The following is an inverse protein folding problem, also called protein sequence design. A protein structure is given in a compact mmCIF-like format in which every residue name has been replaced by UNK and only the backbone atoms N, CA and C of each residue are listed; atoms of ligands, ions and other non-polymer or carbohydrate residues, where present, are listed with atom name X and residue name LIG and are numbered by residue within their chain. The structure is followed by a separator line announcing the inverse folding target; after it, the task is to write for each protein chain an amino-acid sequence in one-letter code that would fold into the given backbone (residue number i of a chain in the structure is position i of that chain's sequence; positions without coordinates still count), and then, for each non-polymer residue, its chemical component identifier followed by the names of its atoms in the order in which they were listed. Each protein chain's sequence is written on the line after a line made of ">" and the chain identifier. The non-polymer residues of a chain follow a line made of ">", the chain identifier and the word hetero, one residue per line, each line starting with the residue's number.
data_IF_159029680877
#
_entry.id   IF_159029680877
#
_cell.length_a   1.000
_cell.length_b   1.000
_cell.length_c   1.000
_cell.angle_alpha   90.00
_cell.angle_beta   90.00
_cell.angle_gamma   90.00
#
_symmetry.space_group_name_H-M   'P 1'
#
loop_
_entity.id
_entity.type
_entity.pdbx_description
1 polymer ?
#
# COMPACT_ATOMS: atom_id res chain seq x y z
N UNK A 1 18.06 13.15 -70.84
CA UNK A 1 16.92 12.25 -70.46
C UNK A 1 16.37 12.66 -69.10
N UNK A 2 15.16 13.46 -69.28
CA UNK A 2 14.21 13.14 -68.54
C UNK A 2 14.19 12.80 -67.47
N UNK A 3 14.04 14.08 -66.18
CA UNK A 3 12.72 13.53 -64.62
C UNK A 3 12.91 12.72 -63.43
N UNK A 4 13.09 13.65 -62.83
CA UNK A 4 13.02 13.09 -61.09
C UNK A 4 13.25 13.56 -59.84
N UNK A 5 11.60 14.58 -59.86
CA UNK A 5 11.16 15.55 -59.08
C UNK A 5 10.76 14.48 -57.97
N UNK A 6 11.12 14.01 -56.28
CA UNK A 6 10.73 13.78 -55.51
C UNK A 6 10.24 14.39 -54.20
N UNK A 7 9.56 14.89 -54.36
CA UNK A 7 8.75 15.93 -52.90
C UNK A 7 8.20 14.86 -51.95
N UNK A 8 9.71 14.59 -50.93
CA UNK A 8 9.20 13.89 -49.92
C UNK A 8 8.26 14.55 -48.98
N UNK A 9 7.08 14.53 -48.76
CA UNK A 9 5.86 14.55 -47.62
C UNK A 9 6.37 14.61 -46.53
N UNK A 10 6.90 15.37 -45.68
CA UNK A 10 7.05 15.38 -44.60
C UNK A 10 5.90 15.47 -43.84
N UNK A 11 5.21 14.48 -43.09
CA UNK A 11 3.73 14.17 -42.44
C UNK A 11 4.28 14.06 -41.10
N UNK A 12 3.98 15.62 -40.58
CA UNK A 12 4.11 16.13 -39.26
C UNK A 12 2.69 14.97 -38.60
N UNK A 13 3.26 14.13 -37.81
CA UNK A 13 2.37 13.40 -37.15
C UNK A 13 2.02 14.19 -35.85
N UNK A 14 0.79 14.73 -35.75
CA UNK A 14 0.85 15.71 -34.40
C UNK A 14 0.39 14.42 -33.43
N UNK A 15 1.16 13.89 -32.31
CA UNK A 15 0.48 13.04 -31.52
C UNK A 15 0.27 13.94 -30.36
N UNK A 16 -1.55 14.07 -30.76
CA UNK A 16 -1.92 14.68 -29.49
C UNK A 16 -1.58 13.43 -28.49
N UNK A 17 -1.37 14.13 -27.15
CA UNK A 17 -1.16 14.04 -26.27
C UNK A 17 -2.23 13.31 -25.25
N UNK A 18 -2.85 12.49 -25.48
CA UNK A 18 -3.91 12.03 -25.02
C UNK A 18 -3.72 12.25 -23.29
N UNK A 19 -4.22 13.03 -22.62
CA UNK A 19 -3.81 13.45 -20.86
C UNK A 19 -4.26 12.32 -20.47
N UNK A 20 -2.92 11.73 -19.91
CA UNK A 20 -3.30 10.08 -18.89
C UNK A 20 -3.82 10.89 -17.81
N UNK A 21 -4.64 10.81 -17.53
CA UNK A 21 -5.22 11.31 -16.03
C UNK A 21 -4.90 9.94 -15.20
N UNK A 22 -3.45 10.64 -14.53
CA UNK A 22 -3.19 9.39 -13.55
C UNK A 22 -4.71 9.56 -12.18
N UNK A 23 -4.88 8.26 -12.38
CA UNK A 23 -5.62 8.26 -11.17
C UNK A 23 -5.23 8.37 -9.75
N UNK A 24 -5.83 9.76 -9.07
CA UNK A 24 -5.57 10.09 -7.87
C UNK A 24 -5.54 8.87 -7.02
N UNK A 25 -4.67 8.28 -6.59
CA UNK A 25 -4.77 7.60 -5.53
C UNK A 25 -4.36 8.45 -3.87
N UNK A 26 -5.26 8.39 -3.33
CA UNK A 26 -5.47 8.98 -2.01
C UNK A 26 -4.73 8.22 -1.16
N UNK A 27 -3.89 8.81 -0.94
CA UNK A 27 -2.60 8.06 0.24
C UNK A 27 -3.50 8.60 1.56
N UNK A 28 -3.23 7.69 2.72
CA UNK A 28 -3.11 8.09 3.99
C UNK A 28 -2.51 9.04 4.77
N UNK A 29 -3.19 10.13 5.34
CA UNK A 29 -2.63 11.17 5.76
C UNK A 29 -1.57 10.70 7.34
N UNK A 30 -1.88 10.15 7.77
CA UNK A 30 -0.82 9.65 8.91
C UNK A 30 -0.22 7.84 8.42
N UNK A 31 0.71 7.70 8.72
CA UNK A 31 1.59 6.50 8.53
C UNK A 31 0.73 5.29 9.25
N UNK A 32 0.34 3.90 8.77
CA UNK A 32 0.13 2.75 9.39
C UNK A 32 0.90 2.45 10.65
N UNK A 33 0.31 1.62 11.30
CA UNK A 33 1.04 1.08 12.78
C UNK A 33 2.00 0.20 12.24
N UNK A 34 3.16 0.07 12.85
CA UNK A 34 4.35 -0.51 12.95
C UNK A 34 3.74 -2.05 12.74
N UNK A 35 3.88 -2.72 11.67
CA UNK A 35 3.43 -4.62 11.54
C UNK A 35 1.97 -4.25 10.64
N UNK A 36 1.36 -3.10 10.26
CA UNK A 36 0.49 -3.17 9.18
C UNK A 36 1.33 -1.90 7.78
N UNK A 37 0.50 -2.27 6.71
CA UNK A 37 0.29 -2.24 5.31
C UNK A 37 -0.13 -0.92 5.11
N UNK A 38 -0.21 0.11 4.36
CA UNK A 38 -1.52 1.11 3.80
C UNK A 38 -2.01 -0.06 2.33
N UNK A 39 -3.36 -0.04 2.71
CA UNK A 39 -3.77 -0.98 1.33
C UNK A 39 -4.75 0.05 0.67
N UNK A 40 -5.24 0.21 -0.31
CA UNK A 40 -6.16 1.55 -0.95
C UNK A 40 -7.12 0.73 -2.23
N UNK A 41 -8.13 0.94 -2.06
CA UNK A 41 -8.85 0.15 -2.90
C UNK A 41 -10.45 1.72 -3.12
N UNK A 42 -11.32 1.33 -3.91
CA UNK A 42 -12.36 2.07 -4.41
C UNK A 42 -13.34 2.47 -3.31
N UNK A 43 -13.03 2.11 -1.87
CA UNK A 43 -13.54 3.38 -0.45
C UNK A 43 -12.33 3.95 -0.01
N UNK A 44 -11.15 3.97 -0.67
CA UNK A 44 -10.40 4.97 0.28
C UNK A 44 -9.13 3.53 1.08
N UNK A 45 -7.95 4.49 1.40
CA UNK A 45 -7.12 3.64 2.06
C UNK A 45 -7.41 3.51 3.70
N UNK A 46 -6.58 2.23 4.11
CA UNK A 46 -6.92 1.71 5.10
C UNK A 46 -5.31 1.03 5.38
N UNK A 47 -5.12 0.75 6.77
CA UNK A 47 -4.15 -0.17 7.36
C UNK A 47 -4.62 -1.41 7.71
N UNK A 48 -3.85 -2.31 6.60
CA UNK A 48 -3.58 -4.08 6.55
C UNK A 48 -2.72 -4.56 7.73
N UNK A 49 -3.51 -5.11 8.66
CA UNK A 49 -1.87 -5.57 9.31
C UNK A 49 -1.13 -6.39 8.42
N UNK A 50 0.18 -6.77 8.02
CA UNK A 50 1.39 -7.04 7.68
C UNK A 50 1.19 -9.25 8.18
N UNK A 51 1.60 -10.20 6.82
CA UNK A 51 1.79 -11.16 7.37
C UNK A 51 2.87 -11.46 7.14
N UNK A 52 3.72 -12.56 8.00
CA UNK A 52 5.13 -13.08 7.25
C UNK A 52 5.45 -14.24 8.08
N UNK A 53 6.38 -15.14 7.36
CA UNK A 53 6.54 -16.37 7.87
C UNK A 53 8.27 -16.52 8.16
N UNK A 54 8.65 -15.83 7.36
CA UNK A 54 10.12 -15.29 7.94
C UNK A 54 9.94 -13.92 7.11
N UNK A 55 12.08 -13.81 7.56
CA UNK A 55 12.50 -12.37 7.19
C UNK A 55 12.21 -11.51 5.67
N UNK A 56 12.31 -12.26 5.00
CA UNK A 56 12.52 -12.29 3.93
C UNK A 56 11.06 -12.34 2.58
N UNK A 57 10.20 -12.46 3.38
CA UNK A 57 8.61 -11.99 3.31
C UNK A 57 8.66 -10.49 3.77
N UNK A 58 9.43 -10.14 4.04
CA UNK A 58 9.04 -8.63 5.12
C UNK A 58 9.93 -7.56 3.58
N UNK A 59 9.52 -7.15 2.70
CA UNK A 59 10.11 -6.26 1.53
C UNK A 59 10.43 -4.60 2.49
N UNK A 60 11.12 -4.18 2.01
CA UNK A 60 12.01 -3.44 2.57
C UNK A 60 11.17 -1.34 2.12
N UNK A 61 10.87 -0.63 3.28
CA UNK A 61 10.33 0.28 3.18
C UNK A 61 11.38 1.52 2.79
N UNK A 62 11.30 2.46 1.94
CA UNK A 62 11.76 3.27 1.57
C UNK A 62 11.99 4.66 2.25
N UNK A 63 12.78 4.66 3.03
CA UNK A 63 13.14 5.73 4.43
C UNK A 63 12.86 7.08 3.41
N UNK A 64 11.95 8.06 3.81
CA UNK A 64 11.53 9.25 3.32
C UNK A 64 12.77 10.37 3.33
N UNK A 65 13.41 9.83 3.85
CA UNK A 65 14.53 11.38 4.64
C UNK A 65 15.72 11.19 3.71
N UNK A 66 16.24 9.48 3.76
CA UNK A 66 17.39 9.57 3.35
C UNK A 66 17.46 8.53 1.91
N UNK A 67 16.32 8.45 1.22
CA UNK A 67 16.03 7.53 0.58
C UNK A 67 16.45 5.93 0.38
N UNK A 68 16.94 5.91 1.40
CA UNK A 68 17.89 4.13 1.50
C UNK A 68 16.95 3.37 2.21
N UNK A 69 16.31 2.18 1.78
CA UNK A 69 15.76 0.59 1.87
C UNK A 69 16.23 0.51 3.62
N UNK A 70 15.03 0.43 4.06
CA UNK A 70 15.34 0.17 5.78
C UNK A 70 14.79 -1.52 5.54
N UNK A 71 15.60 -2.06 6.15
CA UNK A 71 15.05 -3.38 6.47
C UNK A 71 13.82 -3.41 7.39
N UNK A 72 13.01 -4.38 7.02
CA UNK A 72 11.90 -5.07 7.69
C UNK A 72 12.59 -6.26 8.37
N UNK A 73 11.70 -6.46 9.65
CA UNK A 73 11.81 -8.14 10.32
C UNK A 73 10.77 -8.78 10.26
N UNK A 74 10.53 -10.22 10.64
CA UNK A 74 9.48 -10.58 10.72
C UNK A 74 9.19 -10.96 12.17
N UNK A 75 8.57 -10.36 13.03
CA UNK A 75 8.19 -10.37 14.55
C UNK A 75 7.09 -10.38 14.85
N UNK A 76 6.68 -11.43 16.02
CA UNK A 76 5.74 -11.64 16.62
C UNK A 76 5.48 -10.50 17.26
N UNK A 77 4.05 -9.97 17.26
CA UNK A 77 4.00 -8.22 17.14
C UNK A 77 2.41 -8.24 17.70
N UNK A 78 1.71 -7.44 19.21
CA UNK A 78 0.45 -7.46 19.09
C UNK A 78 0.02 -6.70 18.24
N UNK A 79 -1.53 -6.62 17.77
CA UNK A 79 -2.03 -5.74 17.17
C UNK A 79 -3.40 -5.41 17.08
N UNK A 80 -4.17 -4.25 17.42
CA UNK A 80 -5.69 -4.21 17.63
C UNK A 80 -5.92 -4.37 15.85
N UNK A 81 -6.79 -5.25 15.59
CA UNK A 81 -7.14 -5.36 14.74
C UNK A 81 -8.62 -5.45 14.42
N UNK A 82 -9.42 -4.66 13.80
CA UNK A 82 -10.76 -4.92 13.52
C UNK A 82 -11.11 -5.76 12.42
N UNK A 83 -12.49 -6.41 12.46
CA UNK A 83 -13.10 -7.13 10.86
C UNK A 83 -13.96 -6.42 10.76
N UNK A 84 -13.77 -5.56 9.49
CA UNK A 84 -14.82 -4.75 9.12
C UNK A 84 -15.54 -5.48 7.62
N UNK A 85 -16.78 -5.35 7.66
CA UNK A 85 -17.68 -5.88 6.57
C UNK A 85 -18.11 -4.33 6.25
N UNK A 86 -18.32 -4.31 4.83
CA UNK A 86 -18.80 -3.28 4.57
C UNK A 86 -19.85 -2.97 2.74
N UNK A 87 -20.39 -2.13 2.74
CA UNK A 87 -20.50 -2.36 1.12
C UNK A 87 -19.73 -2.05 0.21
N UNK A 88 -19.44 -2.49 -1.17
CA UNK A 88 -18.65 -1.57 -2.17
C UNK A 88 -18.83 -0.23 -2.09
N UNK A 89 -18.41 0.45 -1.77
CA UNK A 89 -18.06 1.96 -2.46
C UNK A 89 -18.35 2.20 -3.97
N UNK A 90 -18.11 1.27 -4.97
CA UNK A 90 -18.28 1.09 -6.11
C UNK A 90 -19.24 0.14 -6.78
N UNK A 91 -19.73 -0.23 -7.66
CA UNK A 91 -20.89 -0.93 -8.19
C UNK A 91 -20.56 -2.86 -8.77
N UNK A 92 -18.99 -2.73 -8.27
CA UNK A 92 -17.64 -4.20 -8.62
C UNK A 92 -18.21 -5.34 -7.88
N UNK A 93 -18.77 -4.66 -6.71
CA UNK A 93 -18.98 -6.20 -5.98
C UNK A 93 -20.35 -6.52 -6.12
N UNK A 94 -21.74 -6.22 -7.18
CA UNK A 94 -23.10 -6.34 -7.56
C UNK A 94 -23.60 -6.93 -6.02
N UNK A 95 -23.50 -5.94 -5.35
CA UNK A 95 -24.04 -5.75 -3.54
C UNK A 95 -23.86 -7.12 -2.85
N UNK A 96 -22.59 -7.03 -2.82
CA UNK A 96 -22.27 -8.39 -2.36
C UNK A 96 -21.27 -7.10 -1.28
N UNK A 97 -21.22 -7.81 -0.14
CA UNK A 97 -20.32 -7.31 1.11
C UNK A 97 -19.05 -7.62 0.91
N UNK A 98 -18.07 -6.89 1.06
CA UNK A 98 -16.58 -7.01 1.62
C UNK A 98 -15.99 -7.35 2.85
N UNK A 99 -15.09 -7.87 2.92
CA UNK A 99 -14.72 -7.61 4.46
C UNK A 99 -12.80 -7.15 4.16
N UNK A 100 -12.37 -6.40 5.21
CA UNK A 100 -11.18 -5.58 5.39
C UNK A 100 -10.98 -6.09 6.80
N UNK A 101 -9.74 -6.62 6.97
CA UNK A 101 -9.11 -6.19 8.67
C UNK A 101 -7.80 -5.13 8.43
N UNK A 102 -8.19 -4.25 9.49
CA UNK A 102 -8.05 -2.92 9.67
C UNK A 102 -7.26 -3.05 11.28
N UNK A 103 -6.19 -2.37 11.07
CA UNK A 103 -5.10 -2.20 12.39
C UNK A 103 -4.92 -0.52 12.41
N UNK A 104 -5.63 -0.73 14.06
CA UNK A 104 -5.75 0.55 14.60
C UNK A 104 -4.81 1.02 15.42
N UNK A 105 -3.29 0.14 15.85
CA UNK A 105 -2.51 0.34 16.79
C UNK A 105 -2.18 -0.72 17.27
N UNK A 106 -0.69 -0.58 18.00
CA UNK A 106 0.35 -2.05 18.45
C UNK A 106 -0.67 -1.90 19.89
N UNK A 107 -0.79 -3.69 20.50
CA UNK A 107 -1.04 -3.81 21.76
C UNK A 107 -0.56 -5.09 22.23
N UNK A 108 -0.36 -4.88 23.61
CA UNK A 108 -0.29 -5.91 24.44
C UNK A 108 -1.55 -6.73 25.22
N UNK A 109 -2.56 -6.57 24.78
CA UNK A 109 -3.33 -6.90 25.39
C UNK A 109 -4.73 -6.60 24.87
N UNK A 110 -6.06 -7.08 25.02
CA UNK A 110 -7.62 -6.93 24.33
C UNK A 110 -8.10 -5.51 24.93
N UNK A 111 -7.43 -5.44 26.00
CA UNK A 111 -7.56 -3.94 27.34
C UNK A 111 -6.80 -2.57 26.53
N UNK A 112 -6.31 -2.86 25.77
CA UNK A 112 -5.15 -1.66 25.04
C UNK A 112 -6.36 -1.52 23.75
N UNK A 113 -7.45 -1.96 23.60
CA UNK A 113 -8.26 -1.88 21.89
C UNK A 113 -9.20 -1.50 22.29
N UNK A 114 -9.32 -0.31 22.07
CA UNK A 114 -10.99 0.10 21.34
C UNK A 114 -11.48 -0.69 20.61
N UNK A 115 -12.80 -0.91 21.66
CA UNK A 115 -13.85 -2.04 20.63
C UNK A 115 -14.49 -0.88 19.29
N UNK A 116 -14.42 -1.57 18.05
CA UNK A 116 -14.66 -3.23 18.05
C UNK A 116 -12.96 -4.13 17.84
N UNK A 117 -12.31 -3.47 18.01
CA UNK A 117 -10.85 -4.51 17.31
C UNK A 117 -10.54 -4.88 19.01
N UNK A 118 -9.27 -5.96 18.46
CA UNK A 118 -9.48 -7.00 19.47
C UNK A 118 -7.75 -7.15 19.02
N UNK A 119 -7.21 -7.82 20.47
CA UNK A 119 -5.71 -7.79 20.02
C UNK A 119 -4.83 -9.36 19.81
N UNK A 120 -4.45 -8.92 18.08
CA UNK A 120 -3.99 -9.79 17.84
C UNK A 120 -2.50 -10.44 17.61
N UNK A 121 -2.15 -11.11 18.10
CA UNK A 121 -0.51 -11.48 18.51
C UNK A 121 -0.05 -12.58 16.74
N UNK A 122 0.40 -12.01 16.72
CA UNK A 122 1.10 -12.66 15.22
C UNK A 122 1.75 -12.62 14.62
N UNK A 123 3.08 -13.39 13.83
CA UNK A 123 4.04 -12.73 13.22
C UNK A 123 4.06 -11.91 11.87
N UNK A 124 4.54 -10.13 12.17
CA UNK A 124 4.41 -9.16 11.83
C UNK A 124 5.42 -8.96 11.00
N UNK A 125 5.58 -8.15 9.50
CA UNK A 125 6.48 -7.46 9.04
C UNK A 125 6.96 -6.05 10.04
N UNK A 126 8.01 -6.08 11.04
CA UNK A 126 8.01 -4.59 11.97
C UNK A 126 9.36 -4.02 11.42
N UNK A 127 9.66 -2.82 11.19
CA UNK A 127 10.86 -1.90 10.91
C UNK A 127 12.21 -2.84 12.02
N UNK A 128 13.17 -3.11 11.38
CA UNK A 128 14.17 -3.87 11.67
C UNK A 128 15.03 -2.95 12.39
N UNK A 129 15.81 -3.20 13.94
CA UNK A 129 16.58 -2.60 14.52
C UNK A 129 17.51 -1.60 13.30
N UNK A 130 17.83 -0.41 13.81
CA UNK A 130 18.91 -0.06 12.94
C UNK A 130 20.22 -0.90 13.16
N UNK A 131 21.24 -1.38 12.44
CA UNK A 131 22.41 -1.80 12.46
C UNK A 131 23.27 -0.49 13.07
N UNK A 132 23.47 -0.24 14.03
CA UNK A 132 24.38 0.75 14.61
C UNK A 132 25.84 -0.12 14.00
N UNK A 133 26.14 0.68 13.35
CA UNK A 133 27.27 0.11 12.35
C UNK A 133 28.52 0.36 13.32
N UNK A 134 29.51 -0.51 13.59
CA UNK A 134 30.92 -0.53 14.68
C UNK A 134 31.81 0.08 13.89
#
# INVERSE_FOLDING_TARGET
>A
MVRGLMVALCTTFLLATAGVSADVVFHMTDPCPPGSEEQTDHCGPWCQPSQCSAEDDCPPLQNPKTGKPRRRTCRKTGLCVEDDTYDSCSGWSMGKPLERKIARGPCTSDSDCTRPATCRSAKRCVPGAAATGS
#
